data_IF_218111446913
#
_entry.id   IF_218111446913
#
_cell.length_a   1.000
_cell.length_b   1.000
_cell.length_c   1.000
_cell.angle_alpha   90.00
_cell.angle_beta   90.00
_cell.angle_gamma   90.00
#
_symmetry.space_group_name_H-M   'P 1'
#
loop_
_entity.id
_entity.type
_entity.pdbx_description
1 polymer ?
#
# COMPACT_ATOMS: atom_id res chain seq x y z
N UNK A 1 31.32 -3.31 -9.34
CA UNK A 1 30.55 -2.81 -10.24
C UNK A 1 29.15 -2.14 -10.20
N UNK A 2 29.39 -0.83 -9.99
CA UNK A 2 27.95 -0.52 -9.61
C UNK A 2 27.26 0.57 -10.42
N UNK A 3 26.12 -0.65 -11.43
CA UNK A 3 25.54 -0.19 -12.05
C UNK A 3 24.65 1.17 -11.81
N UNK A 4 24.79 2.16 -12.43
CA UNK A 4 24.06 3.78 -12.17
C UNK A 4 23.02 3.61 -12.86
N UNK A 5 22.03 3.12 -12.89
CA UNK A 5 20.73 3.00 -13.65
C UNK A 5 20.57 4.41 -14.23
N UNK A 6 20.32 5.16 -15.30
CA UNK A 6 19.65 6.02 -15.49
C UNK A 6 17.88 6.29 -15.78
N UNK A 7 17.73 6.33 -14.70
CA UNK A 7 16.14 6.32 -14.16
C UNK A 7 15.55 7.14 -14.99
N UNK A 8 14.81 6.86 -15.93
CA UNK A 8 13.96 7.74 -16.84
C UNK A 8 12.62 8.24 -15.46
N UNK A 9 12.20 9.63 -15.58
CA UNK A 9 11.36 9.68 -14.64
C UNK A 9 10.28 8.51 -14.84
N UNK A 10 9.48 8.66 -13.04
CA UNK A 10 8.48 8.19 -13.41
C UNK A 10 7.35 8.93 -13.26
N UNK A 11 6.69 8.75 -14.58
CA UNK A 11 5.29 9.52 -15.03
C UNK A 11 4.09 8.95 -14.26
N UNK A 12 3.21 9.72 -13.39
CA UNK A 12 1.90 9.40 -12.89
C UNK A 12 0.42 9.28 -13.90
N UNK A 13 0.12 8.68 -13.38
CA UNK A 13 -1.35 8.65 -14.58
C UNK A 13 -1.89 10.54 -13.88
N UNK A 14 -2.75 10.88 -14.82
CA UNK A 14 -2.93 12.10 -15.35
C UNK A 14 -4.17 12.55 -14.28
N UNK A 15 -5.37 11.84 -13.39
CA UNK A 15 -5.66 11.64 -12.48
C UNK A 15 -6.35 10.39 -11.82
N UNK A 16 -7.14 10.43 -10.91
CA UNK A 16 -7.57 8.97 -10.41
C UNK A 16 -8.63 9.41 -9.61
N UNK A 17 -10.01 8.53 -10.14
CA UNK A 17 -11.33 8.49 -9.57
C UNK A 17 -11.14 7.92 -8.24
N UNK A 18 -11.60 9.10 -6.97
CA UNK A 18 -11.24 8.16 -5.74
C UNK A 18 -12.58 7.35 -5.44
N UNK A 19 -13.92 7.41 -5.98
CA UNK A 19 -14.60 6.61 -5.57
C UNK A 19 -14.40 5.02 -5.99
N UNK A 20 -13.44 5.33 -7.47
CA UNK A 20 -13.75 4.10 -7.88
C UNK A 20 -12.11 3.34 -7.16
N UNK A 21 -11.56 3.75 -6.78
CA UNK A 21 -10.06 3.93 -6.06
C UNK A 21 -10.18 3.29 -4.57
N UNK A 22 -11.20 3.49 -3.94
CA UNK A 22 -11.48 3.76 -2.83
C UNK A 22 -12.01 1.72 -3.02
N UNK A 23 -11.91 0.84 -1.34
CA UNK A 23 -11.86 -0.39 -1.39
C UNK A 23 -10.65 -1.25 -0.79
N UNK A 24 -11.19 -2.53 -1.07
CA UNK A 24 -9.77 -3.42 -0.51
C UNK A 24 -8.57 -3.71 -1.70
N UNK A 25 -7.74 -3.65 -1.67
CA UNK A 25 -6.53 -3.93 -2.21
C UNK A 25 -6.04 -5.13 -1.78
N UNK A 26 -5.19 -6.23 -2.49
CA UNK A 26 -4.54 -7.17 -1.94
C UNK A 26 -2.93 -7.06 -3.19
N UNK A 27 -1.84 -6.91 -1.59
CA UNK A 27 -0.79 -6.27 -2.26
C UNK A 27 -0.07 -7.61 -3.02
N UNK A 28 -0.06 -8.03 -4.53
CA UNK A 28 0.31 -9.33 -5.08
C UNK A 28 2.13 -9.70 -5.25
N UNK A 29 2.55 -8.37 -5.33
CA UNK A 29 4.43 -8.28 -5.26
C UNK A 29 4.60 -7.04 -4.66
N UNK A 30 6.10 -6.82 -3.84
CA UNK A 30 6.71 -5.48 -3.60
C UNK A 30 8.50 -5.69 -3.06
N UNK A 31 8.60 -4.75 -3.46
CA UNK A 31 9.85 -4.29 -3.37
C UNK A 31 10.16 -4.92 -1.69
N UNK A 32 11.43 -5.78 -1.36
CA UNK A 32 11.59 -5.68 -0.02
C UNK A 32 11.38 -4.57 0.97
N UNK A 33 10.91 -4.33 2.11
CA UNK A 33 11.47 -3.65 3.16
C UNK A 33 11.13 -3.44 4.75
N UNK A 34 11.58 -2.75 5.56
CA UNK A 34 11.90 -3.48 6.65
C UNK A 34 10.22 -2.99 7.46
N UNK A 35 9.23 -2.32 6.93
CA UNK A 35 8.20 -2.15 7.34
C UNK A 35 6.80 -3.00 7.38
N UNK A 36 7.51 -4.03 6.60
CA UNK A 36 6.51 -5.45 5.92
C UNK A 36 6.85 -6.60 6.28
N UNK A 37 8.33 -6.40 7.00
CA UNK A 37 9.23 -7.53 6.59
C UNK A 37 8.97 -8.52 7.66
N UNK A 38 7.74 -8.45 8.75
CA UNK A 38 7.25 -9.49 9.81
C UNK A 38 5.72 -9.88 9.29
N UNK A 39 5.67 -9.45 7.63
CA UNK A 39 4.32 -10.03 7.43
C UNK A 39 4.71 -11.31 6.73
N UNK A 40 3.69 -12.40 6.54
CA UNK A 40 3.82 -13.08 6.36
C UNK A 40 3.18 -14.03 4.98
N UNK A 41 1.67 -13.12 5.50
CA UNK A 41 0.97 -13.81 3.76
C UNK A 41 -0.66 -12.67 4.43
N UNK A 42 -1.65 -12.76 3.04
CA UNK A 42 -2.96 -11.85 3.48
C UNK A 42 -2.47 -10.48 3.68
N UNK A 43 -1.37 -9.84 2.64
CA UNK A 43 -1.60 -7.98 3.05
C UNK A 43 -2.15 -7.60 2.17
N UNK A 44 -3.00 -6.30 2.74
CA UNK A 44 -3.89 -5.30 2.15
C UNK A 44 -3.99 -4.66 2.42
N UNK A 45 -4.63 -3.65 1.52
CA UNK A 45 -4.61 -2.09 1.54
C UNK A 45 -6.14 -1.67 1.69
N UNK A 46 -6.82 -1.08 2.75
CA UNK A 46 -8.25 -0.82 2.63
C UNK A 46 -8.20 0.66 2.68
N UNK A 47 -8.75 1.31 1.62
CA UNK A 47 -9.24 2.84 1.28
C UNK A 47 -10.65 3.18 1.70
N UNK A 48 -10.68 4.28 2.05
CA UNK A 48 -11.77 5.24 2.46
C UNK A 48 -11.83 6.53 2.17
N UNK A 49 -12.95 6.89 1.30
CA UNK A 49 -13.23 8.79 1.24
C UNK A 49 -13.50 9.13 2.66
N UNK A 50 -13.04 10.14 2.90
CA UNK A 50 -13.06 10.73 4.55
C UNK A 50 -13.95 11.99 3.96
N UNK A 51 -14.98 12.81 4.94
CA UNK A 51 -15.56 14.39 4.61
C UNK A 51 -14.82 14.77 4.42
N UNK A 52 -13.40 15.61 4.63
CA UNK A 52 -12.50 16.14 4.58
C UNK A 52 -12.27 16.40 3.17
N UNK A 53 -12.48 15.17 2.27
CA UNK A 53 -12.09 14.52 0.72
C UNK A 53 -10.48 14.09 1.07
N UNK A 54 -10.16 13.60 2.20
CA UNK A 54 -8.94 12.95 2.29
C UNK A 54 -9.43 11.63 2.60
N UNK A 55 -8.02 10.84 2.12
CA UNK A 55 -7.95 9.25 2.16
C UNK A 55 -7.64 8.53 2.99
N UNK A 56 -8.24 7.68 4.37
CA UNK A 56 -8.29 6.63 5.35
C UNK A 56 -7.43 5.98 4.57
N UNK A 57 -6.49 5.15 4.79
CA UNK A 57 -5.54 4.00 4.43
C UNK A 57 -5.21 2.90 5.83
N UNK A 58 -5.96 2.02 5.81
CA UNK A 58 -5.25 0.65 6.65
C UNK A 58 -4.74 -0.45 6.03
N UNK A 59 -3.42 -0.40 6.41
CA UNK A 59 -2.66 -1.24 5.78
C UNK A 59 -2.27 -2.88 7.11
N UNK A 60 -2.48 -3.83 6.51
CA UNK A 60 -2.83 -4.83 7.17
C UNK A 60 -2.16 -6.24 6.75
N UNK A 61 -1.64 -7.43 7.66
CA UNK A 61 -1.29 -8.52 7.17
C UNK A 61 -1.03 -9.20 8.05
N UNK A 62 -0.89 -10.34 8.01
CA UNK A 62 -0.85 -11.48 9.03
C UNK A 62 0.73 -11.97 9.37
N UNK A 63 0.95 -12.26 10.33
CA UNK A 63 2.42 -12.26 11.13
C UNK A 63 2.50 -14.13 10.76
N UNK A 64 1.61 -14.57 11.11
CA UNK A 64 0.95 -16.30 11.63
C UNK A 64 -0.54 -16.31 11.33
N UNK A 65 -1.11 -17.50 11.39
CA UNK A 65 -2.27 -17.81 11.54
C UNK A 65 -3.20 -16.87 12.74
N UNK A 66 -2.66 -16.87 13.54
CA UNK A 66 -3.25 -16.24 14.56
C UNK A 66 -2.86 -14.73 15.17
N UNK A 67 -1.81 -14.40 14.21
CA UNK A 67 -1.03 -12.92 14.57
C UNK A 67 -1.19 -12.01 13.22
N UNK A 68 -2.25 -10.82 13.59
CA UNK A 68 -2.22 -9.93 12.57
C UNK A 68 -1.61 -8.37 12.94
N UNK A 69 -0.79 -8.12 12.26
CA UNK A 69 -0.49 -6.90 12.44
C UNK A 69 -1.12 -5.41 11.11
N UNK A 70 -1.48 -4.14 11.92
CA UNK A 70 -2.25 -3.00 11.61
C UNK A 70 -1.88 -1.88 11.43
N UNK A 71 -2.05 -1.11 10.46
CA UNK A 71 -1.57 0.25 10.23
C UNK A 71 -2.42 1.44 9.96
N UNK A 72 -3.00 2.26 10.55
CA UNK A 72 -3.75 3.61 10.13
C UNK A 72 -3.08 4.69 9.52
N UNK A 73 -3.31 5.10 8.88
CA UNK A 73 -2.95 6.48 7.95
C UNK A 73 -3.98 6.64 7.08
N UNK A 74 -3.40 8.14 7.14
CA UNK A 74 -4.06 9.29 6.42
C UNK A 74 -3.17 10.15 5.51
N UNK A 75 -3.89 9.70 3.58
CA UNK A 75 -3.41 10.94 2.51
C UNK A 75 -4.17 11.78 2.09
#
# INVERSE_FOLDING_TARGET
MTAIGQESPVIPVSSVDLNQYTGLWYEITKIPNRFQKQCAFGTTAEYSLLPDGKIQVINRCRQSQDEEDSIKGVA
#
